data_IF_539302251519
#
_entry.id   IF_539302251519
#
_cell.length_a   1.000
_cell.length_b   1.000
_cell.length_c   1.000
_cell.angle_alpha   90.00
_cell.angle_beta   90.00
_cell.angle_gamma   90.00
#
_symmetry.space_group_name_H-M   'P 1'
#
loop_
_entity.id
_entity.type
_entity.pdbx_description
1 polymer ?
#
# COMPACT_ATOMS: atom_id res chain seq x y z
N UNK A 1 8.65 -6.56 17.58
CA UNK A 1 9.23 -5.88 17.10
C UNK A 1 8.52 -4.68 17.11
N UNK A 2 9.18 -3.12 17.03
CA UNK A 2 8.13 -2.03 16.99
C UNK A 2 7.86 -1.74 15.59
N UNK A 3 7.13 -0.41 15.50
CA UNK A 3 6.69 0.35 14.14
C UNK A 3 8.05 0.54 13.40
N UNK A 4 8.50 0.87 14.46
CA UNK A 4 9.92 2.04 13.89
C UNK A 4 10.95 0.97 13.90
N UNK A 5 11.32 -0.12 14.07
CA UNK A 5 12.20 -1.14 13.88
C UNK A 5 11.88 -2.00 12.90
N UNK A 6 10.79 -2.24 12.45
CA UNK A 6 10.39 -2.30 10.68
C UNK A 6 10.60 -1.69 10.17
N UNK A 7 10.37 0.12 10.18
CA UNK A 7 10.59 0.74 9.22
C UNK A 7 12.10 0.63 8.76
N UNK A 8 12.99 0.60 10.05
CA UNK A 8 14.60 0.76 9.48
C UNK A 8 14.89 -0.38 8.73
N UNK A 9 14.04 -1.87 9.86
CA UNK A 9 14.95 -2.90 8.83
C UNK A 9 14.27 -2.77 7.16
N UNK A 10 13.25 -2.29 6.71
CA UNK A 10 12.58 -2.28 5.40
C UNK A 10 13.62 -1.38 4.66
N UNK A 11 14.06 -0.08 5.16
CA UNK A 11 14.99 1.45 4.48
C UNK A 11 16.11 0.40 4.27
N UNK A 12 16.78 -0.53 5.06
CA UNK A 12 17.89 -1.28 4.85
C UNK A 12 17.46 -2.50 3.79
N UNK A 13 16.45 -3.38 3.69
CA UNK A 13 16.08 -4.16 2.42
C UNK A 13 16.07 -3.02 1.26
N UNK A 14 15.62 -2.05 0.95
CA UNK A 14 15.61 -0.96 -0.11
C UNK A 14 16.97 -0.31 -0.63
N UNK A 15 17.82 -0.39 0.55
CA UNK A 15 18.97 0.63 0.06
C UNK A 15 18.61 2.07 0.51
N UNK A 16 17.82 2.26 0.58
CA UNK A 16 17.05 3.80 1.52
C UNK A 16 17.61 4.31 2.98
N UNK A 17 18.04 5.26 2.00
CA UNK A 17 18.71 6.14 3.52
C UNK A 17 17.66 7.40 4.02
N UNK A 18 17.83 7.86 5.51
CA UNK A 18 16.95 8.17 6.22
C UNK A 18 16.45 9.64 5.06
N UNK A 19 17.07 10.22 4.50
CA UNK A 19 17.37 11.17 3.99
C UNK A 19 16.84 11.08 2.99
N UNK A 20 16.82 10.41 2.09
CA UNK A 20 15.68 9.51 1.22
C UNK A 20 14.34 9.54 1.57
N UNK A 21 14.13 8.91 2.15
CA UNK A 21 12.88 8.45 3.05
C UNK A 21 11.88 9.84 3.94
N UNK A 22 13.24 10.48 4.55
CA UNK A 22 12.35 12.03 4.86
C UNK A 22 11.99 12.66 4.13
N UNK A 23 12.42 12.90 2.27
CA UNK A 23 12.43 13.71 1.35
C UNK A 23 10.90 13.05 0.54
N UNK A 24 10.96 11.83 0.21
CA UNK A 24 9.62 11.19 0.05
C UNK A 24 8.43 10.72 1.02
N UNK A 25 8.23 11.53 2.58
CA UNK A 25 7.33 11.10 2.81
C UNK A 25 6.82 12.69 2.98
N UNK A 26 8.05 13.59 3.42
CA UNK A 26 7.70 14.95 3.99
C UNK A 26 8.25 14.87 5.78
N UNK A 27 8.78 13.91 5.85
CA UNK A 27 8.99 14.01 7.51
C UNK A 27 9.75 13.70 7.66
N UNK A 28 10.42 15.17 8.81
CA UNK A 28 11.98 15.62 9.22
C UNK A 28 12.55 14.48 9.93
N UNK A 29 14.15 14.88 8.67
CA UNK A 29 14.65 13.54 9.54
C UNK A 29 15.09 13.45 11.38
N UNK A 30 15.25 14.59 12.02
CA UNK A 30 15.17 14.96 13.39
C UNK A 30 13.86 13.83 14.14
N UNK A 31 12.40 14.19 13.57
CA UNK A 31 11.73 12.86 13.67
C UNK A 31 12.09 11.61 13.77
N UNK A 32 12.43 11.29 12.37
CA UNK A 32 13.13 9.65 11.92
C UNK A 32 13.91 9.14 12.95
N UNK A 33 15.26 10.10 13.41
CA UNK A 33 15.83 9.82 14.20
C UNK A 33 15.97 9.61 15.34
N UNK A 34 15.17 10.46 16.13
CA UNK A 34 14.17 10.21 17.55
C UNK A 34 13.05 8.82 18.02
N UNK A 35 12.35 8.38 16.84
CA UNK A 35 12.13 6.80 16.49
C UNK A 35 13.12 6.02 17.07
N UNK A 36 14.32 5.90 16.75
CA UNK A 36 15.90 5.26 16.98
C UNK A 36 15.70 5.29 18.00
N UNK A 37 16.06 6.71 18.57
CA UNK A 37 16.78 7.21 20.06
C UNK A 37 15.82 7.03 21.24
N UNK A 38 14.22 7.47 20.67
CA UNK A 38 13.52 7.16 21.99
C UNK A 38 12.76 6.12 21.72
N UNK A 39 12.97 5.47 20.98
CA UNK A 39 11.93 3.85 21.04
C UNK A 39 10.55 4.54 20.86
N UNK A 40 10.34 5.50 20.17
CA UNK A 40 8.98 6.01 19.43
C UNK A 40 8.24 5.46 18.32
N UNK A 41 7.31 5.55 18.47
CA UNK A 41 6.27 4.95 17.02
C UNK A 41 5.82 6.39 16.13
N UNK A 42 6.11 5.96 14.87
CA UNK A 42 5.16 7.57 13.86
C UNK A 42 4.24 7.52 14.58
N UNK A 43 3.53 8.52 14.60
CA UNK A 43 1.81 9.52 14.77
C UNK A 43 1.05 8.44 13.64
N UNK A 44 -0.41 7.97 14.20
CA UNK A 44 -1.02 7.67 13.32
C UNK A 44 -1.10 8.36 11.88
N UNK A 45 -1.12 9.56 11.64
CA UNK A 45 -1.63 10.30 10.38
C UNK A 45 -0.41 9.88 9.39
N UNK A 46 0.85 9.61 9.96
CA UNK A 46 2.01 9.00 9.40
C UNK A 46 1.71 8.01 8.41
N UNK A 47 1.13 7.11 8.96
CA UNK A 47 1.12 5.61 8.46
C UNK A 47 1.20 5.50 7.23
N UNK A 48 -0.22 5.46 6.46
CA UNK A 48 -0.30 5.72 5.01
C UNK A 48 0.69 5.82 4.16
N UNK A 49 1.43 7.15 4.41
CA UNK A 49 2.43 7.70 3.66
C UNK A 49 3.62 7.14 4.05
N UNK A 50 3.73 6.51 5.19
CA UNK A 50 4.87 5.22 5.38
C UNK A 50 4.92 4.25 4.34
N UNK A 51 3.19 3.90 4.84
CA UNK A 51 3.66 2.04 3.81
C UNK A 51 3.38 2.56 2.22
N UNK A 52 2.97 3.48 1.84
CA UNK A 52 3.19 4.07 0.34
C UNK A 52 4.56 4.08 -0.34
N UNK A 53 5.11 4.82 0.68
CA UNK A 53 6.60 5.08 0.37
C UNK A 53 7.68 4.05 0.46
N UNK A 54 6.84 2.97 1.37
CA UNK A 54 8.15 1.48 1.30
C UNK A 54 7.02 0.36 0.66
N UNK A 55 5.99 0.92 0.25
CA UNK A 55 5.43 -0.01 -0.55
C UNK A 55 4.67 -1.29 0.28
N UNK A 56 5.02 -1.15 1.40
CA UNK A 56 3.92 -2.24 2.61
C UNK A 56 2.28 -1.73 2.33
N UNK A 57 1.83 -2.96 3.19
CA UNK A 57 0.58 -3.02 4.07
C UNK A 57 0.29 -2.17 5.09
N UNK A 58 -0.50 -1.26 5.56
CA UNK A 58 -0.15 -1.21 6.97
C UNK A 58 -0.78 -2.31 7.73
N UNK A 59 -1.37 -3.47 7.48
CA UNK A 59 -1.33 -4.52 8.20
C UNK A 59 0.09 -5.15 8.88
N UNK A 60 0.81 -4.66 7.50
CA UNK A 60 2.52 -5.21 7.81
C UNK A 60 2.97 -4.52 8.68
N UNK A 61 2.59 -3.15 8.67
CA UNK A 61 3.61 -2.00 9.19
C UNK A 61 3.51 -2.54 10.85
N UNK A 62 2.20 -2.14 10.94
CA UNK A 62 1.56 -2.06 12.20
C UNK A 62 1.80 -3.61 13.34
N UNK A 63 1.80 -4.64 12.64
CA UNK A 63 1.79 -6.44 13.23
C UNK A 63 2.62 -7.00 12.56
N UNK A 64 3.39 -6.61 11.50
CA UNK A 64 4.52 -7.48 11.09
C UNK A 64 3.89 -9.16 10.36
N UNK A 65 2.57 -9.02 10.27
CA UNK A 65 2.44 -10.20 9.88
C UNK A 65 1.43 -9.86 7.93
N UNK A 66 2.86 -10.25 7.16
CA UNK A 66 2.08 -10.17 5.44
C UNK A 66 0.63 -10.88 5.53
N UNK A 67 -0.29 -10.71 4.43
CA UNK A 67 -1.08 -11.19 4.06
C UNK A 67 -0.79 -12.59 3.59
N UNK A 68 -1.67 -13.23 3.65
CA UNK A 68 -1.72 -14.88 3.01
C UNK A 68 -1.74 -14.58 1.71
N UNK A 69 -0.87 -14.82 1.25
CA UNK A 69 -1.09 -15.49 -0.41
C UNK A 69 0.34 -14.27 -1.22
N UNK A 70 0.21 -13.56 -0.23
CA UNK A 70 1.42 -12.15 -0.74
C UNK A 70 2.86 -12.35 -0.13
N UNK A 71 3.29 -13.30 0.29
CA UNK A 71 4.44 -13.56 0.93
C UNK A 71 5.93 -13.12 -0.29
N UNK A 72 6.71 -12.54 -0.04
CA UNK A 72 7.86 -11.76 -0.92
C UNK A 72 6.93 -10.82 -2.28
N UNK A 73 6.09 -10.72 -1.72
CA UNK A 73 5.44 -9.79 -3.33
C UNK A 73 5.24 -8.13 -2.64
N UNK A 74 5.31 -6.88 -3.34
CA UNK A 74 5.37 -5.65 -3.30
C UNK A 74 3.16 -5.87 -3.46
N UNK A 75 2.88 -5.35 -2.35
CA UNK A 75 1.10 -5.05 -2.40
C UNK A 75 0.79 -3.96 -2.84
N UNK A 76 0.52 -3.59 -4.08
CA UNK A 76 -0.31 -2.64 -4.94
C UNK A 76 -1.45 -2.22 -4.45
N UNK A 77 -2.05 -1.14 -3.73
CA UNK A 77 -3.06 -0.10 -3.42
C UNK A 77 -3.82 0.81 -4.96
N UNK A 78 -4.93 0.64 -4.88
CA UNK A 78 -5.88 1.93 -5.64
C UNK A 78 -6.67 2.11 -4.47
N UNK A 79 -6.30 3.31 -4.13
CA UNK A 79 -7.49 4.15 -3.43
C UNK A 79 -8.39 5.01 -4.63
N UNK A 80 -9.88 4.55 -4.31
CA UNK A 80 -10.40 4.96 -5.55
C UNK A 80 -12.03 5.59 -4.56
N UNK A 81 -12.38 7.10 -5.02
CA UNK A 81 -13.19 7.67 -4.48
C UNK A 81 -14.68 7.27 -4.76
N UNK A 82 -15.47 7.00 -4.41
CA UNK A 82 -16.68 5.91 -4.02
C UNK A 82 -17.61 6.67 -4.67
N UNK A 83 -17.32 8.10 -5.38
CA UNK A 83 -18.66 8.88 -6.01
C UNK A 83 -17.28 9.11 -7.62
N UNK A 84 -16.78 8.67 -7.84
CA UNK A 84 -16.17 8.46 -9.06
C UNK A 84 -16.50 7.45 -9.70
N UNK A 85 -16.43 7.34 -11.19
CA UNK A 85 -16.61 6.10 -12.18
C UNK A 85 -16.11 4.68 -11.93
N UNK A 86 -14.78 4.97 -11.54
CA UNK A 86 -14.00 3.72 -10.76
C UNK A 86 -14.71 3.29 -9.96
N UNK A 87 -14.97 4.08 -8.77
CA UNK A 87 -15.74 3.99 -7.70
C UNK A 87 -16.79 3.08 -7.71
N UNK A 88 -17.77 3.93 -8.62
CA UNK A 88 -19.16 2.92 -9.41
C UNK A 88 -19.30 1.91 -9.57
N UNK A 89 -18.59 1.33 -10.62
CA UNK A 89 -18.19 0.39 -11.11
C UNK A 89 -17.83 -0.53 -9.99
N UNK A 90 -17.18 -0.16 -9.14
CA UNK A 90 -16.44 -1.31 -8.08
C UNK A 90 -17.81 -1.59 -7.45
N UNK A 91 -18.65 -0.61 -7.48
CA UNK A 91 -19.98 -1.19 -6.18
C UNK A 91 -21.20 -1.81 -7.09
N UNK A 92 -20.64 -1.68 -8.30
CA UNK A 92 -21.60 -2.53 -9.20
C UNK A 92 -21.55 -3.71 -9.07
N UNK A 93 -19.60 -4.10 -9.39
CA UNK A 93 -19.20 -5.42 -9.57
C UNK A 93 -19.55 -6.13 -8.22
N UNK A 94 -19.27 -5.50 -7.03
CA UNK A 94 -19.10 -6.26 -5.69
C UNK A 94 -20.92 -6.53 -5.99
N UNK A 95 -22.04 -5.81 -6.33
CA UNK A 95 -23.18 -6.18 -6.33
C UNK A 95 -23.59 -7.52 -7.08
N UNK A 96 -22.75 -8.01 -8.06
CA UNK A 96 -23.26 -9.24 -8.87
C UNK A 96 -23.13 -10.05 -7.84
N UNK A 97 -23.17 -11.61 -8.80
CA UNK A 97 -22.83 -12.56 -8.25
C UNK A 97 -21.86 -13.16 -8.27
N UNK A 98 -21.25 -14.01 -8.58
CA UNK A 98 -20.09 -15.04 -8.51
C UNK A 98 -19.86 -14.71 -10.53
N UNK A 99 -20.66 -15.64 -10.83
CA UNK A 99 -20.87 -15.88 -12.19
C UNK A 99 -21.38 -14.87 -13.29
N UNK A 100 -21.54 -13.51 -12.62
CA UNK A 100 -21.99 -12.09 -13.27
C UNK A 100 -20.39 -11.68 -13.05
N UNK A 101 -19.85 -11.43 -12.07
CA UNK A 101 -18.24 -10.83 -11.94
C UNK A 101 -17.52 -11.08 -12.64
N UNK A 102 -17.72 -12.72 -13.27
CA UNK A 102 -16.17 -13.48 -14.20
C UNK A 102 -16.72 -12.83 -15.24
N UNK A 103 -18.30 -12.90 -15.70
CA UNK A 103 -18.75 -12.64 -17.31
C UNK A 103 -18.36 -11.11 -17.61
N UNK A 104 -18.30 -10.18 -16.32
CA UNK A 104 -17.79 -8.71 -16.67
C UNK A 104 -17.04 -8.71 -16.51
N UNK A 105 -15.77 -9.37 -16.28
CA UNK A 105 -14.44 -9.55 -15.92
C UNK A 105 -13.65 -9.78 -17.57
N UNK A 106 -14.90 -11.15 -18.38
CA UNK A 106 -14.16 -11.57 -19.37
C UNK A 106 -14.19 -10.40 -20.51
N UNK A 107 -15.97 -9.61 -20.68
CA UNK A 107 -16.44 -8.93 -21.17
C UNK A 107 -14.78 -7.66 -21.19
N UNK A 108 -14.70 -6.86 -20.07
CA UNK A 108 -13.63 -5.95 -20.13
C UNK A 108 -12.46 -5.86 -20.72
N UNK A 109 -11.88 -7.78 -20.41
CA UNK A 109 -10.29 -7.97 -21.03
C UNK A 109 -10.75 -8.09 -22.23
N UNK A 110 -11.76 -8.57 -23.12
CA UNK A 110 -11.79 -8.72 -24.69
C UNK A 110 -11.83 -7.44 -24.78
N UNK A 111 -12.69 -6.20 -24.50
CA UNK A 111 -12.66 -4.93 -24.90
C UNK A 111 -11.41 -4.32 -24.74
N UNK A 112 -10.40 -4.60 -24.21
CA UNK A 112 -9.31 -4.12 -23.82
C UNK A 112 -8.53 -4.83 -25.16
N UNK A 113 -8.38 -6.16 -25.39
CA UNK A 113 -7.32 -6.69 -26.36
C UNK A 113 -7.77 -6.48 -27.77
N UNK A 114 -9.40 -6.32 -27.94
CA UNK A 114 -9.81 -5.62 -29.40
C UNK A 114 -8.76 -4.40 -29.65
N UNK A 115 -8.66 -3.34 -28.63
CA UNK A 115 -8.09 -2.31 -29.19
C UNK A 115 -6.78 -2.28 -29.43
N UNK A 116 -5.51 -3.34 -29.35
CA UNK A 116 -4.69 -3.69 -29.56
C UNK A 116 -4.20 -4.69 -30.48
N UNK A 117 -5.71 -4.40 -31.52
CA UNK A 117 -5.37 -5.00 -33.41
C UNK A 117 -5.01 -4.36 -33.92
#
# INVERSE_FOLDING_TARGET
MTISERIFELLALRGMSQKNFSDATGIPQSTISDWRKKNTNPASDKIMIICHTLQVTPTYLLSGIEAEGNRGRSMEYLVVDKTSRDGMLLEHYHNLSIGEQERLMGYAQAMVEMKKL
#
